data_IF_142489474879
#
_entry.id   IF_142489474879
#
_cell.length_a   1.000
_cell.length_b   1.000
_cell.length_c   1.000
_cell.angle_alpha   90.00
_cell.angle_beta   90.00
_cell.angle_gamma   90.00
#
_symmetry.space_group_name_H-M   'P 1'
#
loop_
_entity.id
_entity.type
_entity.pdbx_description
1 polymer ?
#
# COMPACT_ATOMS: atom_id res chain seq x y z
N UNK A 1 -8.37 29.79 1.54
CA UNK A 1 -7.51 29.03 0.99
C UNK A 1 -6.46 28.21 2.36
N UNK A 2 -6.20 27.22 1.66
CA UNK A 2 -5.16 26.60 3.01
C UNK A 2 -4.10 27.05 2.91
N UNK A 3 -3.26 27.02 4.10
CA UNK A 3 -1.92 27.70 4.25
C UNK A 3 -0.81 26.75 4.08
N UNK A 4 -0.48 26.77 3.35
CA UNK A 4 1.13 25.08 3.74
C UNK A 4 1.70 25.51 4.76
N UNK A 5 2.02 24.36 5.73
CA UNK A 5 2.40 24.10 6.56
C UNK A 5 3.78 23.38 6.32
N UNK A 6 5.64 23.66 6.96
CA UNK A 6 6.28 22.81 6.79
C UNK A 6 6.09 21.66 7.67
N UNK A 7 6.65 20.70 6.96
CA UNK A 7 6.51 19.07 8.25
C UNK A 7 7.75 18.65 8.33
N UNK A 8 8.57 19.44 9.64
CA UNK A 8 9.35 18.27 9.56
C UNK A 8 9.03 16.73 10.17
N UNK A 9 10.49 16.29 9.45
CA UNK A 9 10.27 14.34 9.29
C UNK A 9 11.54 14.11 10.46
N UNK A 10 11.47 13.66 11.27
CA UNK A 10 12.54 13.82 12.21
C UNK A 10 13.14 12.16 11.39
N UNK A 11 14.65 11.88 11.79
CA UNK A 11 14.86 10.60 11.39
C UNK A 11 14.57 9.26 12.41
N UNK A 12 14.12 8.27 11.81
CA UNK A 12 13.86 7.23 12.66
C UNK A 12 14.78 5.86 12.36
N UNK A 13 14.60 5.07 13.70
CA UNK A 13 15.16 3.48 12.99
C UNK A 13 15.08 2.85 11.78
N UNK A 14 13.20 3.21 12.21
CA UNK A 14 12.39 2.55 11.24
C UNK A 14 11.88 3.48 10.24
N UNK A 15 11.82 3.10 8.99
CA UNK A 15 10.73 3.87 8.16
C UNK A 15 9.47 3.56 7.17
N UNK A 16 8.62 3.37 7.15
CA UNK A 16 7.73 2.77 6.47
C UNK A 16 7.35 3.57 5.50
N UNK A 17 7.62 3.30 3.81
CA UNK A 17 6.98 3.52 3.12
C UNK A 17 6.00 3.27 1.93
N UNK A 18 5.00 3.90 2.03
CA UNK A 18 3.52 3.48 1.72
C UNK A 18 3.43 3.52 0.23
N UNK A 19 2.68 3.31 -0.51
CA UNK A 19 2.06 3.72 -1.93
C UNK A 19 2.04 2.95 -2.77
N UNK A 20 1.26 3.31 -3.99
CA UNK A 20 1.11 2.23 -5.09
C UNK A 20 2.30 1.91 -5.85
N UNK A 21 3.34 3.05 -6.36
CA UNK A 21 4.52 2.64 -7.00
C UNK A 21 5.70 3.15 -6.44
N UNK A 22 5.39 2.50 -4.80
CA UNK A 22 7.19 2.49 -4.74
C UNK A 22 8.28 2.16 -5.12
N UNK A 23 7.97 0.57 -5.25
CA UNK A 23 8.33 -0.54 -6.29
C UNK A 23 8.75 -0.04 -7.36
N UNK A 24 8.36 0.64 -8.44
CA UNK A 24 8.23 0.93 -9.64
C UNK A 24 10.18 2.05 -9.87
N UNK A 25 10.02 2.39 -8.96
CA UNK A 25 11.22 3.23 -9.43
C UNK A 25 12.04 2.40 -8.38
N UNK A 26 13.18 2.04 -9.60
CA UNK A 26 14.62 1.04 -9.10
C UNK A 26 15.44 1.64 -8.19
N UNK A 27 15.45 2.98 -8.13
CA UNK A 27 16.65 3.47 -6.75
C UNK A 27 16.02 3.53 -5.37
N UNK A 28 14.75 3.87 -5.58
CA UNK A 28 14.02 3.81 -4.25
C UNK A 28 13.92 2.24 -3.95
N UNK A 29 13.57 1.32 -4.79
CA UNK A 29 13.29 -0.10 -4.09
C UNK A 29 14.93 -0.91 -4.13
N UNK A 30 16.03 -0.42 -4.51
CA UNK A 30 17.00 -0.71 -4.12
C UNK A 30 17.35 -0.50 -2.26
N UNK A 31 16.94 0.27 -1.80
CA UNK A 31 17.22 0.69 -0.66
C UNK A 31 16.54 0.20 0.49
N UNK A 32 15.27 -0.73 -0.15
CA UNK A 32 14.70 -1.24 1.12
C UNK A 32 15.16 -2.40 1.29
N UNK A 33 15.15 -2.40 3.22
CA UNK A 33 15.53 -3.53 4.07
C UNK A 33 14.33 -4.58 3.91
N UNK A 34 13.43 -4.48 3.39
CA UNK A 34 12.05 -5.64 3.13
C UNK A 34 11.15 -5.32 2.39
N UNK A 35 10.23 -5.80 1.57
CA UNK A 35 9.05 -5.72 0.94
C UNK A 35 7.64 -6.12 1.18
N UNK A 36 7.06 -5.16 1.19
CA UNK A 36 5.22 -6.07 1.79
C UNK A 36 4.63 -5.57 -0.02
N UNK A 37 3.68 -6.66 0.09
CA UNK A 37 2.62 -6.55 -0.78
C UNK A 37 1.14 -6.55 -0.37
N UNK A 38 0.66 -5.43 -0.05
CA UNK A 38 -0.99 -5.77 0.22
C UNK A 38 -1.68 -6.24 -0.78
N UNK A 39 -2.37 -7.54 -0.61
CA UNK A 39 -2.74 -8.36 -1.67
C UNK A 39 -4.67 -8.28 -1.50
N UNK A 40 -5.47 -7.95 -2.49
CA UNK A 40 -6.67 -7.78 -1.95
C UNK A 40 -7.67 -8.41 -3.22
N UNK A 41 -8.88 -8.79 -3.46
CA UNK A 41 -9.22 -9.04 -4.75
C UNK A 41 -10.09 -8.11 -5.11
N UNK A 42 -9.97 -7.96 -6.73
CA UNK A 42 -10.36 -6.77 -7.12
C UNK A 42 -11.74 -5.86 -6.86
N UNK A 43 -12.62 -7.14 -6.53
CA UNK A 43 -13.93 -6.74 -6.02
C UNK A 43 -14.25 -5.85 -4.87
N UNK A 44 -13.43 -6.69 -3.93
CA UNK A 44 -13.06 -6.16 -2.38
C UNK A 44 -12.68 -4.78 -2.83
N UNK A 45 -11.43 -4.46 -3.33
CA UNK A 45 -10.64 -2.87 -3.57
C UNK A 45 -11.90 -1.93 -4.27
N UNK A 46 -12.23 -2.33 -5.24
CA UNK A 46 -13.32 -1.70 -6.03
C UNK A 46 -14.32 -1.05 -4.65
N UNK A 47 -14.90 -2.08 -4.26
CA UNK A 47 -16.46 -1.79 -2.74
C UNK A 47 -15.83 -0.36 -2.16
N UNK A 48 -14.42 -0.77 -1.69
CA UNK A 48 -13.43 0.27 -0.63
C UNK A 48 -13.72 1.22 -1.35
N UNK A 49 -12.92 1.48 -2.68
CA UNK A 49 -13.09 2.63 -3.62
C UNK A 49 -14.17 3.35 -3.82
N UNK A 50 -15.23 2.61 -4.17
CA UNK A 50 -16.39 3.42 -4.19
C UNK A 50 -16.97 3.86 -2.92
N UNK A 51 -16.89 3.39 -1.85
CA UNK A 51 -17.41 3.79 -0.62
C UNK A 51 -16.35 5.43 -0.21
N UNK A 52 -15.67 5.13 -0.20
CA UNK A 52 -14.26 6.46 0.07
C UNK A 52 -14.40 7.52 -1.01
N UNK A 53 -14.74 6.82 -2.43
CA UNK A 53 -14.30 8.29 -3.26
C UNK A 53 -15.58 9.07 -3.44
N UNK A 54 -16.96 8.11 -3.34
CA UNK A 54 -17.81 9.27 -3.24
C UNK A 54 -18.38 9.69 -1.87
N UNK A 55 -18.15 9.13 -0.31
CA UNK A 55 -18.06 9.79 1.04
C UNK A 55 -16.98 11.20 1.36
N UNK A 56 -15.81 10.83 0.74
CA UNK A 56 -14.65 11.47 1.66
C UNK A 56 -14.60 12.58 0.10
N UNK A 57 -14.62 12.23 -1.07
CA UNK A 57 -13.72 13.01 -2.87
C UNK A 57 -14.93 13.82 -3.45
N UNK A 58 -16.59 13.46 -2.99
CA UNK A 58 -17.41 13.88 -3.51
C UNK A 58 -17.57 13.50 -5.27
N UNK A 59 -16.64 12.30 -6.11
CA UNK A 59 -17.06 11.64 -7.06
C UNK A 59 -18.03 11.12 -7.27
N UNK A 60 -18.95 11.07 -8.66
CA UNK A 60 -19.53 9.96 -9.21
C UNK A 60 -19.54 8.50 -9.26
N UNK A 61 -20.17 7.54 -8.80
CA UNK A 61 -19.97 6.53 -9.35
C UNK A 61 -19.46 5.88 -11.05
N UNK A 62 -20.35 7.07 -11.75
CA UNK A 62 -19.83 6.30 -12.80
C UNK A 62 -18.27 7.00 -13.70
N UNK A 63 -18.00 7.88 -12.73
CA UNK A 63 -16.14 8.92 -12.69
C UNK A 63 -15.72 7.53 -12.11
N UNK A 64 -15.86 6.92 -10.86
CA UNK A 64 -15.11 6.16 -10.64
C UNK A 64 -14.97 4.71 -11.04
N UNK A 65 -15.90 4.41 -11.80
CA UNK A 65 -16.34 3.08 -12.92
C UNK A 65 -15.27 3.28 -13.90
N UNK A 66 -15.20 4.70 -14.65
CA UNK A 66 -14.71 4.95 -15.70
C UNK A 66 -13.18 4.97 -15.57
N UNK A 67 -12.69 5.33 -14.43
CA UNK A 67 -10.97 5.71 -13.73
C UNK A 67 -11.15 4.04 -13.51
N UNK A 68 -11.86 3.43 -12.91
CA UNK A 68 -11.39 1.71 -12.46
C UNK A 68 -11.37 1.08 -13.46
N UNK A 69 -11.72 0.82 -14.68
CA UNK A 69 -11.06 0.14 -16.13
C UNK A 69 -10.70 0.89 -16.77
N UNK A 70 -10.56 2.11 -17.00
CA UNK A 70 -9.49 2.29 -17.90
C UNK A 70 -8.66 3.46 -17.74
N UNK A 71 -7.85 3.48 -15.91
CA UNK A 71 -6.39 3.67 -15.39
C UNK A 71 -6.24 3.08 -15.05
N UNK A 72 -7.38 2.10 -13.94
CA UNK A 72 -6.38 1.60 -12.24
C UNK A 72 -5.79 0.31 -12.50
N UNK A 73 -6.99 -0.34 -13.34
CA UNK A 73 -6.84 -1.78 -13.81
C UNK A 73 -6.10 -1.88 -14.56
N UNK A 74 -5.76 -1.03 -15.47
CA UNK A 74 -4.48 -1.19 -16.32
C UNK A 74 -3.15 -1.12 -15.48
N UNK A 75 -3.37 0.45 -14.85
CA UNK A 75 -1.92 0.61 -14.38
C UNK A 75 -1.73 -0.34 -13.07
N UNK A 76 -2.39 -0.71 -12.50
CA UNK A 76 -2.07 -2.01 -11.13
C UNK A 76 -1.41 -3.05 -11.75
N UNK A 77 -2.10 -3.63 -13.24
CA UNK A 77 -1.56 -5.17 -13.97
C UNK A 77 -0.08 -4.70 -14.60
N UNK A 78 0.07 -3.49 -15.06
CA UNK A 78 1.87 -3.38 -15.65
C UNK A 78 2.59 -2.55 -14.82
N UNK A 79 2.23 -1.93 -13.25
CA UNK A 79 2.82 -1.41 -12.42
C UNK A 79 2.95 -1.59 -11.48
N UNK A 80 2.01 -2.61 -10.65
CA UNK A 80 1.76 -2.97 -9.27
C UNK A 80 2.40 -4.41 -9.37
N UNK A 81 1.40 -5.41 -10.40
CA UNK A 81 1.02 -6.83 -10.18
C UNK A 81 2.34 -7.35 -10.63
N UNK A 82 3.33 -7.14 -11.39
CA UNK A 82 4.69 -7.56 -11.39
C UNK A 82 5.68 -7.56 -10.65
N UNK A 83 5.61 -6.80 -9.46
CA UNK A 83 6.11 -6.49 -8.42
C UNK A 83 6.09 -7.29 -6.86
N UNK A 84 4.79 -8.03 -7.22
CA UNK A 84 4.20 -8.58 -6.18
C UNK A 84 4.93 -10.20 -6.05
N UNK A 85 5.98 -10.62 -6.79
CA UNK A 85 6.17 -11.73 -6.64
C UNK A 85 7.90 -11.94 -5.74
N UNK A 86 8.35 -10.51 -5.82
CA UNK A 86 9.60 -10.35 -5.36
C UNK A 86 9.25 -9.75 -4.10
N UNK A 87 8.54 -9.20 -3.40
CA UNK A 87 8.22 -8.66 -2.11
C UNK A 87 7.91 -10.20 -1.36
N UNK A 88 8.83 -10.02 -0.19
CA UNK A 88 9.76 -10.73 0.92
C UNK A 88 8.10 -11.57 1.59
N UNK A 89 7.10 -10.79 2.04
CA UNK A 89 5.59 -10.52 2.44
C UNK A 89 4.60 -10.46 2.04
N UNK A 90 3.36 -11.48 1.36
CA UNK A 90 2.07 -10.53 1.18
C UNK A 90 1.25 -11.00 1.94
N UNK A 91 0.64 -10.09 2.16
CA UNK A 91 -1.31 -9.96 3.52
C UNK A 91 -1.93 -9.49 2.63
N UNK A 92 -2.88 -10.71 2.58
CA UNK A 92 -3.90 -11.24 2.12
C UNK A 92 -4.91 -9.84 2.70
N UNK A 93 -5.41 -9.35 1.97
CA UNK A 93 -6.75 -8.23 2.72
C UNK A 93 -7.59 -7.96 2.23
N UNK A 94 -8.47 -9.23 1.33
CA UNK A 94 -9.70 -9.40 0.68
C UNK A 94 -10.69 -9.43 2.01
N UNK A 95 -10.39 -9.71 3.39
CA UNK A 95 -11.40 -10.37 4.65
C UNK A 95 -11.27 -9.35 5.49
N UNK A 96 -11.98 -8.81 6.30
CA UNK A 96 -11.73 -8.08 7.50
C UNK A 96 -11.04 -8.89 8.59
N UNK A 97 -10.51 -9.86 8.72
CA UNK A 97 -9.58 -11.03 9.09
C UNK A 97 -8.68 -10.21 9.94
N UNK A 98 -8.17 -9.88 10.86
CA UNK A 98 -7.01 -8.94 11.44
C UNK A 98 -5.46 -10.39 11.68
N UNK A 99 -5.87 -11.40 11.59
CA UNK A 99 -5.07 -12.45 12.23
C UNK A 99 -4.01 -12.75 11.31
N UNK A 100 -3.93 -13.06 9.94
CA UNK A 100 -3.18 -12.81 9.21
C UNK A 100 -2.11 -11.47 8.85
N UNK A 101 -2.36 -10.09 9.56
CA UNK A 101 -1.71 -8.67 9.52
C UNK A 101 -1.05 -8.87 10.91
N UNK A 102 -1.57 -9.17 11.85
CA UNK A 102 -1.16 -9.40 13.02
C UNK A 102 -0.11 -10.06 13.61
N UNK A 103 0.08 -11.55 12.83
CA UNK A 103 0.72 -12.54 12.83
C UNK A 103 2.46 -11.78 12.12
N UNK A 104 1.73 -11.61 10.66
CA UNK A 104 3.55 -11.09 9.78
C UNK A 104 3.92 -9.72 10.56
N UNK A 105 2.86 -8.84 11.17
CA UNK A 105 3.25 -7.88 11.95
C UNK A 105 4.18 -8.21 13.14
N UNK A 106 3.85 -9.38 14.08
CA UNK A 106 4.30 -9.44 14.98
C UNK A 106 5.87 -10.21 14.17
N UNK A 107 6.11 -10.95 13.27
CA UNK A 107 7.24 -11.74 12.76
C UNK A 107 7.90 -10.43 12.24
N UNK A 108 7.34 -9.45 11.55
CA UNK A 108 8.69 -7.95 11.29
C UNK A 108 9.27 -7.73 13.00
N UNK A 109 7.92 -7.12 13.29
CA UNK A 109 8.63 -6.94 14.82
C UNK A 109 9.56 -7.63 15.56
N UNK A 110 9.51 -8.77 15.33
CA UNK A 110 10.86 -9.62 15.93
C UNK A 110 12.46 -9.63 15.28
N UNK A 111 12.08 -9.27 13.99
CA UNK A 111 12.81 -9.37 13.15
C UNK A 111 13.56 -8.39 13.71
N UNK A 112 13.02 -6.91 12.96
CA UNK A 112 13.30 -5.43 13.25
C UNK A 112 14.44 -5.33 14.99
N UNK A 113 13.37 -5.76 15.85
CA UNK A 113 14.14 -5.93 17.25
C UNK A 113 15.34 -6.78 17.21
N UNK A 114 15.60 -7.91 16.76
CA UNK A 114 16.73 -8.86 16.64
C UNK A 114 18.18 -7.48 15.96
N UNK A 115 17.43 -6.92 14.73
CA UNK A 115 18.23 -6.04 13.77
C UNK A 115 18.60 -4.80 14.76
N UNK A 116 18.03 -4.12 15.15
CA UNK A 116 17.94 -3.14 15.68
C UNK A 116 18.40 -2.95 17.32
N UNK A 117 18.90 -4.12 17.77
CA UNK A 117 19.48 -4.27 19.18
C UNK A 117 18.39 -3.64 20.17
N UNK A 118 17.28 -3.51 19.76
CA UNK A 118 15.72 -2.96 20.60
C UNK A 118 15.01 -4.21 21.17
#
# INVERSE_FOLDING_TARGET
>A
NAIPKILEIKPAPILILEGLFIYHYEKIDAIFDGRIFIDAAAEIALERRLKRDLLERGYSEDDVMYKWQNHVIPAYNEYLLPHRTRCDNIIENSTNELKHILDITDEISKDLKAKLSL
#
